data_IF_842299093827
#
_entry.id   IF_842299093827
#
_cell.length_a   1.000
_cell.length_b   1.000
_cell.length_c   1.000
_cell.angle_alpha   90.00
_cell.angle_beta   90.00
_cell.angle_gamma   90.00
#
_symmetry.space_group_name_H-M   'P 1'
#
loop_
_entity.id
_entity.type
_entity.pdbx_description
1 polymer ?
#
# COMPACT_ATOMS: atom_id res chain seq x y z
N UNK A 1 3.84 7.66 -14.47
CA UNK A 1 4.05 5.96 -13.57
C UNK A 1 3.48 5.75 -12.58
N UNK A 2 3.25 4.37 -12.38
CA UNK A 2 2.70 4.13 -10.83
C UNK A 2 3.74 2.95 -10.55
N UNK A 3 3.99 3.34 -9.20
CA UNK A 3 4.67 1.74 -8.34
C UNK A 3 3.97 1.47 -7.41
N UNK A 4 3.79 0.07 -7.34
CA UNK A 4 2.92 -0.69 -6.50
C UNK A 4 4.11 -0.99 -5.40
N UNK A 5 3.43 -1.12 -4.23
CA UNK A 5 4.27 -1.47 -2.64
C UNK A 5 3.22 -2.56 -2.05
N UNK A 6 3.52 -4.13 -2.19
CA UNK A 6 3.25 -4.80 -1.28
C UNK A 6 4.65 -5.18 -0.42
N UNK A 7 3.57 -5.49 0.84
CA UNK A 7 4.66 -6.43 2.00
C UNK A 7 4.20 -7.68 1.48
N UNK A 8 5.19 -8.34 1.68
CA UNK A 8 5.11 -9.79 1.00
C UNK A 8 4.37 -10.81 2.69
N UNK A 9 3.90 -11.71 2.13
CA UNK A 9 3.30 -12.68 3.42
C UNK A 9 4.28 -13.24 4.03
N UNK A 10 3.93 -13.52 5.52
CA UNK A 10 5.13 -13.90 6.39
C UNK A 10 4.66 -14.84 7.54
N UNK A 11 4.52 -15.45 8.32
CA UNK A 11 4.05 -16.38 9.05
C UNK A 11 3.99 -15.48 10.09
N UNK A 12 2.94 -14.35 10.96
CA UNK A 12 3.02 -13.72 11.62
C UNK A 12 1.19 -13.28 11.84
N UNK A 13 1.23 -13.63 13.27
CA UNK A 13 -0.16 -12.93 13.91
C UNK A 13 0.04 -11.27 14.26
N UNK A 14 0.51 -10.57 13.45
CA UNK A 14 0.71 -9.44 14.31
C UNK A 14 0.54 -8.27 12.91
N UNK A 15 -0.65 -7.61 12.89
CA UNK A 15 -0.82 -7.04 12.06
C UNK A 15 -0.47 -5.43 12.31
N UNK A 16 0.94 -5.38 12.07
CA UNK A 16 1.67 -3.80 12.87
C UNK A 16 1.54 -3.00 10.85
N UNK A 17 1.53 -1.75 11.32
CA UNK A 17 1.85 -0.82 10.16
C UNK A 17 3.00 -0.83 9.52
N UNK A 18 3.14 -0.90 7.81
CA UNK A 18 4.39 -1.49 6.31
C UNK A 18 4.91 0.07 6.93
N UNK A 19 5.59 0.59 7.77
CA UNK A 19 6.45 1.99 8.35
C UNK A 19 7.85 2.22 6.99
N UNK A 20 8.35 0.91 6.81
CA UNK A 20 8.97 0.95 5.74
C UNK A 20 8.43 1.52 4.23
N UNK A 21 7.31 0.97 4.23
CA UNK A 21 6.40 0.82 2.88
C UNK A 21 6.16 2.12 2.88
N UNK A 22 5.50 3.03 4.11
CA UNK A 22 5.03 4.15 4.18
C UNK A 22 6.33 5.29 4.01
N UNK A 23 7.34 5.31 4.00
CA UNK A 23 8.63 6.28 3.71
C UNK A 23 8.54 6.09 2.29
N UNK A 24 9.04 5.02 1.20
CA UNK A 24 8.92 4.61 0.43
C UNK A 24 7.82 5.30 -0.67
N UNK A 25 6.19 5.45 0.01
CA UNK A 25 5.46 5.85 -0.34
C UNK A 25 5.37 7.33 -0.71
N UNK A 26 5.84 8.04 0.83
CA UNK A 26 6.00 9.43 0.99
C UNK A 26 7.27 9.87 0.25
N UNK A 27 8.48 9.29 -0.60
CA UNK A 27 9.53 9.60 -1.24
C UNK A 27 8.70 9.44 -2.26
N UNK A 28 8.18 8.50 -3.01
CA UNK A 28 7.88 8.60 -4.73
C UNK A 28 6.57 9.76 -4.87
N UNK A 29 5.33 9.59 -3.65
CA UNK A 29 4.57 11.41 -3.66
C UNK A 29 5.69 12.46 -3.68
N UNK A 30 6.18 12.76 -3.68
CA UNK A 30 7.31 14.19 -3.15
C UNK A 30 7.63 14.48 -4.99
N UNK A 31 7.96 12.66 -5.41
CA UNK A 31 8.35 12.73 -6.65
C UNK A 31 7.19 13.21 -7.64
N UNK A 32 5.62 12.92 -7.05
CA UNK A 32 4.45 12.98 -7.88
C UNK A 32 4.47 11.87 -8.94
N UNK A 33 5.04 10.51 -8.24
CA UNK A 33 4.70 8.90 -8.55
C UNK A 33 3.46 8.65 -7.63
N UNK A 34 2.52 8.04 -8.17
CA UNK A 34 1.17 7.43 -8.20
C UNK A 34 1.80 6.04 -7.16
N UNK A 35 1.59 5.88 -5.94
CA UNK A 35 1.56 5.02 -5.36
C UNK A 35 0.22 4.01 -5.10
N UNK A 36 0.69 2.63 -4.81
CA UNK A 36 -0.36 1.35 -4.94
C UNK A 36 -0.13 1.10 -3.94
N UNK A 37 -0.61 0.98 -2.81
CA UNK A 37 -0.31 -0.19 -1.36
C UNK A 37 -1.47 -1.13 -1.06
N UNK A 38 -0.82 -2.17 -0.78
CA UNK A 38 -1.90 -3.17 -0.62
C UNK A 38 -1.04 -4.31 0.61
N UNK A 39 -2.06 -5.30 1.13
CA UNK A 39 -1.34 -6.05 2.30
C UNK A 39 -2.74 -6.39 3.50
N UNK A 40 -2.45 -6.79 4.73
CA UNK A 40 -3.65 -7.40 5.35
C UNK A 40 -4.01 -6.09 6.16
N UNK A 41 -2.46 -5.19 6.73
CA UNK A 41 -2.70 -3.92 7.26
C UNK A 41 -3.55 -2.98 6.71
N UNK A 42 -3.18 -2.68 5.34
CA UNK A 42 -3.86 -2.07 4.48
C UNK A 42 -4.85 -2.12 4.49
N UNK A 43 -5.71 -3.43 4.18
CA UNK A 43 -7.19 -4.15 4.14
C UNK A 43 -7.90 -3.49 5.24
N UNK A 44 -7.75 -4.01 6.53
CA UNK A 44 -8.12 -3.22 7.95
C UNK A 44 -8.58 -2.33 8.32
N UNK A 45 -7.34 -1.29 8.37
CA UNK A 45 -6.66 0.05 8.45
C UNK A 45 -6.82 1.18 6.90
N UNK A 46 -7.58 0.84 6.20
CA UNK A 46 -7.73 1.35 5.20
C UNK A 46 -7.47 3.07 5.41
N UNK A 47 -8.76 3.41 5.61
CA UNK A 47 -9.17 4.65 6.01
C UNK A 47 -7.65 5.55 6.80
N UNK A 48 -7.24 4.75 7.60
CA UNK A 48 -6.17 4.89 8.37
C UNK A 48 -5.07 5.31 7.54
N UNK A 49 -4.66 4.22 6.49
CA UNK A 49 -3.43 3.95 5.72
C UNK A 49 -3.64 5.11 4.66
N UNK A 50 -4.61 5.28 3.98
CA UNK A 50 -5.06 6.91 3.09
C UNK A 50 -4.88 8.05 3.77
N UNK A 51 -5.02 8.01 5.53
CA UNK A 51 -4.68 9.52 6.20
C UNK A 51 -3.51 9.76 6.24
N UNK A 52 -2.36 8.68 6.83
CA UNK A 52 -1.19 8.85 7.59
C UNK A 52 -0.03 8.22 6.08
N UNK A 53 -0.56 7.55 4.58
CA UNK A 53 0.50 7.64 4.00
C UNK A 53 0.33 8.79 2.66
N UNK A 54 -0.83 9.27 2.88
CA UNK A 54 -1.19 10.38 1.84
C UNK A 54 -1.04 9.27 0.17
N UNK A 55 -1.34 8.39 0.21
CA UNK A 55 -1.39 7.57 -0.68
C UNK A 55 -2.26 7.30 -1.56
N UNK A 56 -2.29 7.45 -3.11
CA UNK A 56 -3.14 7.68 -4.05
C UNK A 56 -3.69 6.28 -4.15
N UNK A 57 -3.77 5.71 -3.29
CA UNK A 57 -4.70 4.12 -3.65
C UNK A 57 -4.14 2.84 -2.67
N UNK A 58 -5.49 2.26 -2.11
CA UNK A 58 -5.09 1.67 -1.07
C UNK A 58 -5.38 0.42 -2.08
N UNK A 59 -5.52 -1.36 -2.23
CA UNK A 59 -6.03 -2.08 -2.39
C UNK A 59 -6.29 -3.23 -1.27
N UNK A 60 -7.81 -3.35 -1.43
CA UNK A 60 -8.29 -4.18 -0.24
C UNK A 60 -8.34 -5.72 -0.85
N UNK A 61 -8.06 -6.43 0.19
CA UNK A 61 -7.76 -7.87 -0.02
C UNK A 61 -6.76 -8.02 -0.75
N UNK A 62 -6.67 -9.37 -1.90
CA UNK A 62 -5.12 -10.31 -2.52
C UNK A 62 -4.59 -9.14 -3.47
N UNK A 63 -5.73 -8.80 -4.65
CA UNK A 63 -5.21 -7.64 -5.36
C UNK A 63 -4.72 -8.04 -6.63
N UNK A 64 -5.01 -8.91 -6.95
CA UNK A 64 -4.62 -9.59 -8.34
C UNK A 64 -6.03 -8.79 -9.43
N UNK A 65 -6.77 -8.88 -9.10
CA UNK A 65 -7.62 -8.00 -9.87
C UNK A 65 -7.32 -6.14 -10.27
N UNK A 66 -7.04 -6.00 -9.12
CA UNK A 66 -6.90 -4.44 -9.26
C UNK A 66 -5.38 -3.90 -9.92
N UNK A 67 -4.17 -5.03 -9.54
CA UNK A 67 -3.19 -5.34 -10.51
C UNK A 67 -2.89 -4.79 -12.01
N UNK A 68 -4.39 -6.07 -12.36
CA UNK A 68 -4.31 -6.25 -13.68
C UNK A 68 -5.04 -4.97 -13.76
N UNK A 69 -6.27 -4.38 -13.97
CA UNK A 69 -6.45 -2.85 -14.20
C UNK A 69 -5.65 -1.81 -14.08
N UNK A 70 -4.46 -1.96 -13.14
CA UNK A 70 -3.58 -0.89 -13.06
C UNK A 70 -2.61 -1.00 -14.33
N UNK A 71 -2.10 -1.93 -14.75
CA UNK A 71 -1.37 -1.98 -16.18
C UNK A 71 -2.13 -1.35 -17.55
#
# INVERSE_FOLDING_TARGET
MKVILVRPNFDSHIITPPIGLGYLASVLKQNNIDVVIGGVHQTFFHKKTLEDLNSAYVVLSEGEISFRNLA
#
